data_IF_691620215528
#
_entry.id   IF_691620215528
#
_cell.length_a   1.000
_cell.length_b   1.000
_cell.length_c   1.000
_cell.angle_alpha   90.00
_cell.angle_beta   90.00
_cell.angle_gamma   90.00
#
_symmetry.space_group_name_H-M   'P 1'
#
loop_
_entity.id
_entity.type
_entity.pdbx_description
1 polymer ?
#
# COMPACT_ATOMS: atom_id res chain seq x y z
N UNK A 1 18.79 8.09 -19.44
CA UNK A 1 17.25 7.91 -19.87
C UNK A 1 17.48 6.14 -20.23
N UNK A 2 17.18 5.24 -21.15
CA UNK A 2 17.11 4.40 -21.48
C UNK A 2 17.35 3.54 -20.52
N UNK A 3 18.84 3.70 -19.55
CA UNK A 3 19.15 2.90 -18.37
C UNK A 3 18.60 2.98 -17.58
N UNK A 4 17.98 4.09 -16.93
CA UNK A 4 17.26 4.69 -16.21
C UNK A 4 15.86 3.97 -15.89
N UNK A 5 15.39 3.72 -16.94
CA UNK A 5 14.43 3.21 -17.28
C UNK A 5 14.24 1.45 -16.68
N UNK A 6 15.53 0.97 -17.48
CA UNK A 6 15.46 -0.50 -17.06
C UNK A 6 15.82 -0.65 -15.56
N UNK A 7 16.31 0.24 -15.04
CA UNK A 7 17.04 -0.15 -13.97
C UNK A 7 15.87 0.08 -12.86
N UNK A 8 14.66 1.14 -13.38
CA UNK A 8 13.22 1.02 -12.63
C UNK A 8 12.70 -0.27 -12.44
N UNK A 9 12.98 -1.24 -13.69
CA UNK A 9 12.11 -2.17 -13.86
C UNK A 9 11.64 -3.38 -12.42
N UNK A 10 13.24 -3.62 -11.83
CA UNK A 10 13.16 -4.23 -10.66
C UNK A 10 12.10 -3.77 -9.47
N UNK A 11 12.46 -2.48 -9.32
CA UNK A 11 11.64 -1.83 -8.55
C UNK A 11 10.08 -1.31 -8.54
N UNK A 12 10.31 -0.86 -9.32
CA UNK A 12 8.59 -1.36 -10.60
C UNK A 12 7.32 -2.75 -9.68
N UNK A 13 8.44 -3.66 -9.77
CA UNK A 13 7.96 -5.30 -9.95
C UNK A 13 7.80 -5.34 -7.87
N UNK A 14 8.76 -5.09 -7.39
CA UNK A 14 8.74 -5.26 -6.26
C UNK A 14 7.51 -4.51 -5.17
N UNK A 15 7.45 -3.16 -5.72
CA UNK A 15 6.40 -2.59 -5.12
C UNK A 15 4.95 -2.67 -5.44
N UNK A 16 5.20 -3.10 -6.89
CA UNK A 16 3.93 -3.91 -6.92
C UNK A 16 3.38 -5.36 -5.95
N UNK A 17 4.65 -6.15 -5.59
CA UNK A 17 4.03 -7.43 -4.44
C UNK A 17 4.71 -6.91 -3.11
N UNK A 18 4.76 -6.03 -2.57
CA UNK A 18 5.00 -5.37 -1.79
C UNK A 18 3.84 -5.76 -0.64
N UNK A 19 4.13 -6.71 0.37
CA UNK A 19 2.57 -7.22 0.72
C UNK A 19 2.53 -6.06 1.97
N UNK A 20 1.22 -5.61 2.05
CA UNK A 20 0.76 -4.28 2.17
C UNK A 20 -0.86 -3.64 2.76
N UNK A 21 -1.69 -3.05 3.28
CA UNK A 21 -2.87 -2.78 3.63
C UNK A 21 -3.55 -3.22 1.79
N UNK A 22 -2.86 -2.27 1.16
CA UNK A 22 -3.48 -1.73 0.04
C UNK A 22 -3.69 -2.98 -1.10
N UNK A 23 -2.10 -3.84 -0.98
CA UNK A 23 -2.32 -4.96 -1.93
C UNK A 23 -3.36 -5.70 -1.81
N UNK A 24 -3.79 -5.85 -0.38
CA UNK A 24 -4.77 -6.72 -0.02
C UNK A 24 -6.85 -6.09 -0.47
N UNK A 25 -6.41 -5.12 -0.15
CA UNK A 25 -7.74 -4.35 -0.54
C UNK A 25 -8.39 -3.95 -2.06
N UNK A 26 -6.91 -4.00 -2.90
CA UNK A 26 -7.03 -4.27 -4.15
C UNK A 26 -6.94 -5.05 -5.15
N UNK A 27 -6.92 -6.35 -4.26
CA UNK A 27 -6.84 -7.89 -4.72
C UNK A 27 -8.64 -8.30 -4.24
N UNK A 28 -8.70 -7.74 -3.12
CA UNK A 28 -10.46 -7.91 -2.91
C UNK A 28 -10.95 -7.22 -3.57
N UNK A 29 -11.15 -6.14 -3.76
CA UNK A 29 -11.96 -5.39 -4.89
C UNK A 29 -12.00 -5.78 -6.46
N UNK A 30 -10.68 -5.86 -6.36
CA UNK A 30 -11.02 -6.30 -7.88
C UNK A 30 -11.84 -8.19 -8.00
N UNK A 31 -11.62 -8.89 -6.94
CA UNK A 31 -12.13 -10.37 -7.16
C UNK A 31 -13.76 -9.92 -6.38
N UNK A 32 -13.90 -9.19 -5.73
CA UNK A 32 -15.82 -8.82 -5.35
C UNK A 32 -16.35 -8.30 -6.39
N UNK A 33 -15.67 -7.11 -6.52
CA UNK A 33 -16.41 -5.93 -7.68
C UNK A 33 -16.17 -5.59 -8.82
N UNK A 34 -14.90 -6.31 -9.41
CA UNK A 34 -14.55 -6.50 -10.04
C UNK A 34 -13.16 -5.69 -10.91
N UNK A 35 -12.79 -5.54 -12.29
CA UNK A 35 -11.37 -4.73 -12.87
C UNK A 35 -11.46 -3.59 -12.64
N UNK A 36 -13.09 -2.76 -12.91
CA UNK A 36 -13.04 -1.52 -13.01
C UNK A 36 -13.42 -1.17 -11.97
N UNK A 37 -13.70 -1.96 -10.91
CA UNK A 37 -14.22 -0.83 -9.37
C UNK A 37 -12.61 -0.82 -8.72
N UNK A 38 -11.49 -2.16 -8.88
CA UNK A 38 -10.30 -2.09 -8.66
C UNK A 38 -9.35 -0.98 -9.49
N UNK A 39 -9.56 -0.76 -10.56
CA UNK A 39 -8.86 0.10 -11.29
C UNK A 39 -9.06 1.74 -10.60
N UNK A 40 -10.23 1.95 -10.28
CA UNK A 40 -10.88 2.98 -9.79
C UNK A 40 -10.01 3.38 -8.45
N UNK A 41 -10.06 2.02 -7.79
CA UNK A 41 -9.46 1.89 -6.52
C UNK A 41 -7.61 2.48 -6.45
N UNK A 42 -7.18 1.85 -7.05
CA UNK A 42 -5.65 1.87 -7.77
C UNK A 42 -5.82 3.17 -8.33
N UNK A 43 -6.05 3.77 -9.24
CA UNK A 43 -5.95 5.33 -9.07
C UNK A 43 -5.91 5.97 -8.42
N UNK A 44 -6.97 5.70 -7.30
CA UNK A 44 -6.71 6.57 -6.02
C UNK A 44 -5.09 6.29 -5.20
N UNK A 45 -4.88 5.06 -4.86
CA UNK A 45 -3.68 5.01 -4.54
C UNK A 45 -2.14 5.67 -5.38
N UNK A 46 -1.98 5.29 -6.45
CA UNK A 46 -1.37 5.68 -7.66
C UNK A 46 -0.96 7.77 -7.01
N UNK A 47 -2.35 8.30 -7.32
CA UNK A 47 -2.58 9.37 -6.80
C UNK A 47 -1.52 9.92 -5.56
N UNK A 48 -1.80 8.71 -4.67
CA UNK A 48 -1.35 9.25 -2.88
C UNK A 48 0.43 8.70 -3.24
N UNK A 49 0.44 8.18 -4.02
CA UNK A 49 1.92 7.99 -4.23
C UNK A 49 2.77 9.32 -5.53
N UNK A 50 2.07 9.10 -6.11
CA UNK A 50 2.36 11.18 -7.19
C UNK A 50 2.57 11.92 -5.89
N UNK A 51 1.38 12.34 -4.64
CA UNK A 51 1.74 13.25 -4.17
C UNK A 51 2.70 12.96 -2.93
N UNK A 52 2.90 11.91 -2.45
CA UNK A 52 4.08 11.15 -1.94
C UNK A 52 5.47 11.25 -2.36
N UNK A 53 5.09 11.38 -3.37
CA UNK A 53 6.67 11.39 -4.68
C UNK A 53 7.24 13.04 -4.70
N UNK A 54 6.04 13.95 -4.95
CA UNK A 54 6.22 15.20 -4.75
C UNK A 54 6.79 15.64 -3.24
N UNK A 55 6.21 15.14 -2.61
CA UNK A 55 6.27 15.73 -0.28
C UNK A 55 7.69 15.58 -0.69
N UNK A 56 8.23 14.10 -0.92
CA UNK A 56 9.17 13.77 -1.16
C UNK A 56 10.81 14.33 -1.78
N UNK A 57 10.38 14.84 -2.92
CA UNK A 57 11.17 15.40 -3.79
C UNK A 57 11.08 17.44 -3.48
N UNK A 58 10.15 17.79 -2.80
CA UNK A 58 9.99 19.18 -2.86
C UNK A 58 10.84 19.18 -1.00
N UNK A 59 10.44 17.58 -0.13
CA UNK A 59 10.76 18.04 0.75
C UNK A 59 12.59 18.63 1.12
N UNK A 60 12.97 19.40 2.19
CA UNK A 60 14.22 19.33 2.33
C UNK A 60 15.02 17.68 3.10
N UNK A 61 16.08 17.90 3.27
CA UNK A 61 16.61 16.71 4.19
C UNK A 61 16.74 16.53 5.46
N UNK A 62 16.22 17.87 6.12
CA UNK A 62 15.77 18.10 7.38
C UNK A 62 14.46 17.63 7.74
N UNK A 63 13.54 17.59 6.73
CA UNK A 63 11.95 17.25 6.54
C UNK A 63 12.15 15.67 6.72
N UNK A 64 12.74 15.12 6.06
CA UNK A 64 12.85 14.10 5.65
C UNK A 64 13.20 13.09 7.13
N UNK A 65 14.91 13.73 7.34
CA UNK A 65 15.58 13.31 8.48
C UNK A 65 14.35 13.15 9.73
N UNK A 66 13.46 14.39 9.93
CA UNK A 66 12.44 14.21 10.62
C UNK A 66 11.82 13.08 10.90
N UNK A 67 10.67 12.84 9.69
CA UNK A 67 9.70 11.79 8.97
C UNK A 67 10.31 10.56 9.62
N UNK A 68 11.70 10.41 9.09
CA UNK A 68 12.21 9.27 9.56
C UNK A 68 13.03 8.79 11.10
N UNK A 69 12.94 9.59 11.58
CA UNK A 69 13.33 9.41 12.96
C UNK A 69 12.70 10.18 14.12
N UNK A 70 11.24 10.64 13.76
CA UNK A 70 10.39 10.95 14.66
C UNK A 70 9.45 10.23 14.73
N UNK A 71 9.20 8.91 15.94
CA UNK A 71 8.21 7.66 16.07
C UNK A 71 7.15 8.72 15.77
N UNK A 72 7.02 9.71 16.00
CA UNK A 72 5.70 10.36 16.26
C UNK A 72 4.43 10.30 14.60
N UNK A 73 5.08 10.19 13.61
CA UNK A 73 4.57 9.97 11.81
C UNK A 73 4.40 8.18 12.24
N UNK A 74 5.15 7.40 12.61
CA UNK A 74 4.47 5.94 12.77
C UNK A 74 3.54 5.98 13.56
N UNK A 75 3.27 6.42 15.01
CA UNK A 75 2.46 6.55 15.79
C UNK A 75 1.34 6.86 14.83
N UNK A 76 1.10 7.82 14.29
CA UNK A 76 0.07 8.66 13.66
C UNK A 76 -0.63 7.84 12.90
N UNK A 77 0.04 7.43 11.92
CA UNK A 77 0.10 6.39 10.47
C UNK A 77 -0.59 5.18 11.26
N UNK A 78 0.23 4.59 12.56
CA UNK A 78 -0.19 3.29 12.73
C UNK A 78 -1.75 3.55 13.54
N UNK A 79 -2.26 4.87 14.03
CA UNK A 79 -3.44 4.96 15.07
C UNK A 79 -4.68 4.99 13.83
N UNK A 80 -3.97 5.98 12.72
CA UNK A 80 -5.37 6.22 11.56
C UNK A 80 -5.40 4.46 11.23
N UNK A 81 -4.39 3.71 10.62
CA UNK A 81 -4.37 2.44 10.12
C UNK A 81 -5.37 1.26 10.91
N UNK A 82 -5.33 1.27 12.16
CA UNK A 82 -5.54 0.58 13.14
C UNK A 82 -7.32 1.21 13.14
N UNK A 83 -7.62 2.00 13.68
CA UNK A 83 -8.70 2.79 13.53
C UNK A 83 -9.50 2.35 12.19
N UNK A 84 -9.45 2.47 11.21
CA UNK A 84 -9.38 1.60 9.97
C UNK A 84 -10.12 0.82 9.60
N UNK A 85 -8.90 -0.29 10.42
CA UNK A 85 -8.73 -1.83 10.51
C UNK A 85 -9.59 -2.28 11.33
N UNK A 86 -9.91 -1.68 12.66
CA UNK A 86 -10.66 -1.71 13.44
C UNK A 86 -12.46 -1.52 13.49
N UNK A 87 -12.91 -0.99 12.60
CA UNK A 87 -13.82 0.32 11.83
C UNK A 87 -14.61 -1.14 10.57
N UNK A 88 -13.73 -1.33 9.95
CA UNK A 88 -13.65 -2.04 9.02
C UNK A 88 -13.94 -3.84 9.06
N UNK A 89 -13.23 -3.88 10.60
CA UNK A 89 -13.85 -5.40 10.97
C UNK A 89 -14.91 -5.59 11.80
N UNK A 90 -15.53 -4.33 12.49
CA UNK A 90 -16.20 -4.13 12.91
C UNK A 90 -17.71 -4.23 11.97
N UNK A 91 -17.64 -3.40 11.17
CA UNK A 91 -18.62 -3.17 9.84
C UNK A 91 -18.34 -4.94 9.30
N UNK A 92 -17.55 -5.42 8.59
CA UNK A 92 -17.44 -6.67 7.93
C UNK A 92 -18.41 -7.50 9.02
N UNK A 93 -18.46 -7.44 10.71
CA UNK A 93 -18.70 -9.27 11.02
C UNK A 93 -20.36 -8.68 11.15
N UNK A 94 -20.65 -7.20 11.37
CA UNK A 94 -22.43 -7.27 10.94
C UNK A 94 -22.89 -7.44 9.67
N UNK A 95 -21.57 -7.02 8.52
CA UNK A 95 -22.50 -7.04 7.09
C UNK A 95 -22.67 -8.33 6.36
N UNK A 96 -22.81 -9.38 7.44
CA UNK A 96 -23.16 -10.92 6.23
C UNK A 96 -24.56 -10.49 5.70
N UNK A 97 -25.70 -10.05 5.95
CA UNK A 97 -26.67 -9.87 5.32
C UNK A 97 -26.67 -8.89 4.54
N UNK A 98 -25.51 -7.86 4.50
CA UNK A 98 -25.37 -6.69 3.46
C UNK A 98 -24.46 -7.67 2.06
N UNK A 99 -23.77 -8.55 2.46
CA UNK A 99 -22.98 -9.32 1.43
C UNK A 99 -23.94 -9.88 0.64
N UNK A 100 -24.76 -10.91 1.38
CA UNK A 100 -25.81 -11.70 0.63
C UNK A 100 -26.95 -10.71 -0.66
N UNK A 101 -27.31 -9.47 0.55
CA UNK A 101 -28.07 -9.11 -0.58
C UNK A 101 -27.55 -7.88 -1.61
N UNK A 102 -26.23 -7.92 -1.65
CA UNK A 102 -25.37 -7.04 -2.47
C UNK A 102 -24.44 -8.56 -3.94
N UNK A 103 -24.47 -9.33 -3.26
CA UNK A 103 -24.12 -10.53 -4.36
C UNK A 103 -25.42 -10.84 -5.09
N UNK A 104 -27.18 -10.70 -4.70
CA UNK A 104 -27.87 -10.69 -5.64
C UNK A 104 -27.95 -9.85 -6.26
N UNK A 105 -27.55 -8.04 -6.08
CA UNK A 105 -28.26 -7.07 -6.81
C UNK A 105 -27.51 -6.88 -7.66
N UNK A 106 -28.35 -6.56 -9.33
CA UNK A 106 -27.77 -6.57 -10.21
C UNK A 106 -27.73 -5.34 -9.99
N UNK A 107 -26.09 -4.78 -10.51
CA UNK A 107 -25.15 -3.79 -10.69
C UNK A 107 -25.98 -1.76 -10.40
N UNK A 108 -26.49 -1.24 -9.45
CA UNK A 108 -26.99 -0.17 -9.69
C UNK A 108 -26.57 1.19 -9.43
N UNK A 109 -25.11 1.35 -8.48
CA UNK A 109 -24.45 2.11 -7.91
C UNK A 109 -22.87 2.11 -7.46
N UNK A 110 -22.42 1.88 -8.37
CA UNK A 110 -20.39 1.86 -8.31
C UNK A 110 -20.45 3.47 -7.61
N UNK A 111 -20.05 3.46 -6.46
CA UNK A 111 -19.17 4.35 -6.00
C UNK A 111 -18.33 4.63 -6.04
N UNK A 112 -17.52 4.69 -7.53
CA UNK A 112 -16.12 4.86 -7.83
C UNK A 112 -15.43 5.80 -7.43
N UNK A 113 -16.24 7.25 -6.87
CA UNK A 113 -15.40 8.47 -6.07
C UNK A 113 -15.31 7.94 -4.63
N UNK A 114 -16.22 6.92 -4.56
CA UNK A 114 -15.76 6.45 -2.63
C UNK A 114 -14.10 5.44 -3.04
N UNK A 115 -14.70 4.85 -3.99
CA UNK A 115 -13.25 3.64 -4.21
C UNK A 115 -12.13 4.39 -4.45
N UNK A 116 -12.22 5.48 -5.19
CA UNK A 116 -11.04 6.48 -5.41
C UNK A 116 -10.62 7.00 -4.56
N UNK A 117 -11.28 7.64 -3.15
CA UNK A 117 -10.74 8.32 -1.74
C UNK A 117 -10.26 7.45 -0.97
N UNK A 118 -11.39 6.05 -1.19
CA UNK A 118 -10.67 4.88 -0.27
C UNK A 118 -9.31 4.46 -0.63
N UNK A 119 -9.09 4.36 -1.93
CA UNK A 119 -7.28 3.63 -2.28
C UNK A 119 -6.59 4.85 -1.82
N UNK A 120 -6.98 6.01 -1.97
CA UNK A 120 -5.48 7.74 -1.70
C UNK A 120 -6.10 7.45 -0.23
N UNK A 121 -6.48 7.60 0.83
CA UNK A 121 -6.75 7.46 1.87
C UNK A 121 -5.83 6.40 2.80
N UNK A 122 -6.06 5.17 2.25
CA UNK A 122 -5.49 4.00 2.36
C UNK A 122 -4.08 3.97 2.35
N UNK A 123 -3.73 4.49 0.92
CA UNK A 123 -2.34 4.53 1.01
C UNK A 123 -1.36 5.90 1.50
N UNK A 124 -2.56 7.25 1.77
CA UNK A 124 -1.75 8.08 1.85
C UNK A 124 -1.45 8.16 3.72
N UNK A 125 -2.55 7.33 4.45
CA UNK A 125 -2.06 7.12 6.12
C UNK A 125 -1.26 6.29 6.02
N UNK A 126 -0.37 5.44 5.20
CA UNK A 126 0.68 4.19 5.36
C UNK A 126 1.82 5.16 5.21
N UNK A 127 2.33 5.58 6.36
CA UNK A 127 3.74 6.29 6.09
C UNK A 127 4.57 5.24 5.50
N UNK A 128 4.68 3.83 6.06
CA UNK A 128 5.44 3.50 5.18
C UNK A 128 5.98 3.21 3.18
N UNK A 129 4.55 4.06 3.14
CA UNK A 129 4.51 4.25 1.72
C UNK A 129 5.64 5.77 1.15
N UNK A 130 5.71 6.89 2.30
CA UNK A 130 5.99 7.60 1.78
C UNK A 130 7.75 7.38 2.23
N UNK A 131 7.98 6.61 3.45
CA UNK A 131 9.62 6.50 3.31
C UNK A 131 10.41 5.28 2.53
N UNK A 132 9.49 4.54 1.84
CA UNK A 132 9.72 3.94 0.50
C UNK A 132 10.34 4.32 -0.71
N UNK A 133 9.06 5.60 -0.87
CA UNK A 133 9.72 7.01 -1.64
C UNK A 133 10.41 7.45 -1.44
N UNK A 134 10.87 8.01 -0.25
CA UNK A 134 12.38 8.44 -0.19
C UNK A 134 13.38 7.68 0.30
N UNK A 135 13.55 6.54 -0.10
CA UNK A 135 14.70 5.28 -0.61
C UNK A 135 14.86 5.56 -1.79
N UNK A 136 13.54 5.22 -2.50
CA UNK A 136 14.16 4.79 -4.17
C UNK A 136 14.18 6.53 -4.43
N UNK A 137 14.00 7.94 -3.95
CA UNK A 137 14.63 8.88 -4.23
C UNK A 137 16.50 8.65 -4.30
N UNK A 138 16.66 8.33 -2.60
CA UNK A 138 18.58 8.43 -2.67
C UNK A 138 18.79 7.20 -3.30
N UNK A 139 18.44 5.67 -3.70
CA UNK A 139 18.48 4.77 -4.68
C UNK A 139 18.31 5.78 -6.21
N UNK A 140 17.72 6.18 -6.45
CA UNK A 140 17.56 6.69 -7.99
C UNK A 140 18.36 8.03 -7.92
N UNK A 141 19.02 8.72 -7.33
CA UNK A 141 20.02 9.23 -7.14
C UNK A 141 21.63 9.00 -7.49
N UNK A 142 21.36 7.63 -6.46
CA UNK A 142 22.63 7.01 -7.07
C UNK A 142 22.69 6.11 -8.20
N UNK A 143 21.50 5.61 -8.64
CA UNK A 143 21.86 4.97 -10.46
C UNK A 143 21.63 5.80 -11.61
N UNK A 144 21.14 7.06 -11.44
CA UNK A 144 21.23 8.34 -12.40
C UNK A 144 21.88 8.86 -12.92
N UNK A 145 22.55 9.40 -13.74
CA UNK A 145 23.69 10.53 -14.01
C UNK A 145 22.90 11.78 -14.62
N UNK A 146 21.38 11.75 -15.59
CA UNK A 146 21.07 12.59 -16.23
C UNK A 146 20.40 13.55 -14.96
N UNK A 147 20.74 14.58 -15.59
CA UNK A 147 19.86 15.77 -15.42
C UNK A 147 18.05 15.62 -15.19
N UNK A 148 17.54 14.83 -16.05
CA UNK A 148 16.41 14.43 -15.80
C UNK A 148 16.03 12.84 -15.09
N UNK A 149 17.03 12.54 -15.33
CA UNK A 149 17.01 10.59 -14.82
C UNK A 149 17.04 10.57 -13.52
N UNK A 150 16.34 11.09 -12.37
CA UNK A 150 15.87 10.90 -11.12
C UNK A 150 13.81 10.43 -11.58
N UNK A 151 13.69 11.89 -12.07
CA UNK A 151 12.19 11.57 -12.71
C UNK A 151 12.02 10.67 -13.80
N UNK A 152 12.52 10.47 -14.93
CA UNK A 152 12.42 9.34 -15.33
C UNK A 152 12.47 7.40 -14.94
N UNK A 153 13.66 7.76 -13.90
CA UNK A 153 13.44 6.32 -12.82
C UNK A 153 12.44 6.40 -12.11
N UNK A 154 11.58 7.38 -11.31
CA UNK A 154 10.12 7.54 -10.33
C UNK A 154 9.20 7.01 -11.07
N UNK A 155 9.42 7.75 -12.65
CA UNK A 155 7.81 7.56 -13.19
C UNK A 155 8.25 6.16 -13.82
N UNK A 156 9.09 5.71 -14.23
CA UNK A 156 8.97 4.47 -14.54
C UNK A 156 8.89 3.51 -13.37
N UNK A 157 9.41 3.25 -12.32
CA UNK A 157 8.74 2.77 -11.12
C UNK A 157 7.22 2.89 -11.01
N UNK A 158 6.54 3.86 -11.39
CA UNK A 158 5.25 3.76 -10.84
C UNK A 158 4.33 3.54 -12.46
N UNK A 159 4.83 3.68 -13.54
CA UNK A 159 4.56 2.97 -14.89
C UNK A 159 5.16 1.68 -14.69
N UNK A 160 5.70 1.04 -14.34
CA UNK A 160 5.75 -0.57 -13.56
C UNK A 160 5.24 -1.32 -12.84
N UNK A 161 5.16 -0.36 -11.93
CA UNK A 161 4.08 -1.07 -10.72
C UNK A 161 2.70 -0.96 -11.35
N UNK A 162 2.01 0.28 -11.87
CA UNK A 162 0.40 0.30 -12.20
C UNK A 162 0.57 -0.96 -13.53
N UNK A 163 1.39 -0.94 -14.22
CA UNK A 163 1.04 -2.16 -15.12
C UNK A 163 0.91 -3.51 -14.60
N UNK A 164 1.79 -3.77 -13.65
CA UNK A 164 1.84 -5.20 -12.82
C UNK A 164 0.62 -5.23 -12.24
N UNK A 165 0.49 -3.88 -11.21
CA UNK A 165 -1.14 -4.10 -10.51
C UNK A 165 -2.65 -4.12 -11.57
N UNK A 166 -2.18 -3.95 -12.86
CA UNK A 166 -2.96 -4.36 -14.46
C UNK A 166 -3.72 -5.59 -14.28
N UNK A 167 -2.09 -6.64 -14.37
CA UNK A 167 -2.27 -7.94 -14.61
C UNK A 167 -2.64 -8.56 -13.63
N UNK A 168 -2.64 -8.42 -11.63
CA UNK A 168 -2.90 -8.55 -10.94
C UNK A 168 -4.18 -8.69 -10.75
N UNK A 169 -4.60 -7.32 -10.89
CA UNK A 169 -6.28 -7.25 -10.95
C UNK A 169 -7.00 -8.13 -12.15
N UNK A 170 -6.48 -8.18 -12.85
CA UNK A 170 -7.21 -9.26 -14.21
C UNK A 170 -7.19 -10.55 -13.61
N UNK A 171 -5.74 -11.07 -13.38
CA UNK A 171 -6.06 -12.27 -12.36
C UNK A 171 -7.06 -12.24 -10.93
N UNK A 172 -6.99 -11.51 -10.34
CA UNK A 172 -7.28 -11.82 -9.20
C UNK A 172 -9.07 -11.59 -9.36
N UNK A 173 -9.20 -10.98 -10.65
CA UNK A 173 -10.88 -10.83 -11.01
C UNK A 173 -11.35 -12.39 -11.40
N UNK A 174 -10.29 -13.02 -11.92
CA UNK A 174 -10.87 -14.28 -12.27
C UNK A 174 -11.31 -15.37 -11.34
N UNK A 175 -10.85 -14.95 -10.21
CA UNK A 175 -11.15 -15.69 -8.54
C UNK A 175 -12.76 -15.33 -8.14
N UNK A 176 -13.34 -14.26 -9.05
CA UNK A 176 -15.17 -13.87 -8.72
C UNK A 176 -16.03 -15.13 -9.00
N UNK A 177 -15.72 -15.98 -9.99
CA UNK A 177 -16.06 -16.69 -10.09
C UNK A 177 -16.28 -18.34 -8.84
N UNK A 178 -15.51 -18.22 -8.23
CA UNK A 178 -15.09 -18.81 -6.78
C UNK A 178 -15.61 -18.33 -5.87
N UNK A 179 -15.62 -17.07 -5.28
CA UNK A 179 -16.33 -16.19 -4.45
C UNK A 179 -17.94 -16.42 -4.27
N UNK A 180 -17.91 -17.04 -3.58
CA UNK A 180 -19.53 -17.38 -2.39
C UNK A 180 -19.53 -16.18 -1.42
N UNK A 181 -20.83 -15.97 -0.87
CA UNK A 181 -21.22 -14.84 -0.29
C UNK A 181 -20.21 -15.19 1.45
N UNK A 182 -20.15 -16.21 1.56
CA UNK A 182 -19.37 -16.89 2.96
C UNK A 182 -17.46 -16.76 2.74
N UNK A 183 -17.10 -17.13 1.36
CA UNK A 183 -15.65 -16.71 0.99
C UNK A 183 -15.51 -15.27 1.23
N UNK A 184 -16.30 -14.50 0.65
CA UNK A 184 -16.41 -13.17 0.41
C UNK A 184 -16.23 -12.20 1.89
N UNK A 185 -16.71 -12.73 3.19
CA UNK A 185 -17.36 -12.44 3.93
C UNK A 185 -15.88 -12.83 5.02
N UNK A 186 -15.33 -14.22 4.61
CA UNK A 186 -14.14 -14.46 5.32
C UNK A 186 -13.12 -14.00 4.56
N UNK A 187 -13.04 -13.40 3.50
CA UNK A 187 -11.93 -12.49 2.73
C UNK A 187 -11.81 -10.78 3.55
N UNK A 188 -12.81 -10.64 3.50
CA UNK A 188 -12.94 -9.18 4.06
C UNK A 188 -12.63 -8.68 5.30
N UNK A 189 -12.91 -10.32 6.11
CA UNK A 189 -12.63 -10.21 7.68
C UNK A 189 -11.13 -10.33 8.08
N UNK A 190 -10.36 -10.97 7.14
CA UNK A 190 -9.14 -11.44 7.22
C UNK A 190 -8.23 -9.99 6.72
N UNK A 191 -8.74 -9.52 5.85
CA UNK A 191 -7.94 -8.37 5.39
C UNK A 191 -8.44 -7.53 6.46
N UNK A 192 -9.66 -6.95 7.08
CA UNK A 192 -9.93 -6.30 8.18
C UNK A 192 -9.20 -6.72 9.47
N UNK A 193 -8.44 -7.98 9.77
CA UNK A 193 -7.65 -8.10 10.37
C UNK A 193 -6.04 -7.56 9.87
N UNK A 194 -5.55 -8.60 9.15
CA UNK A 194 -4.15 -7.87 8.39
C UNK A 194 -4.14 -6.34 8.68
N UNK A 195 -5.39 -5.60 7.71
CA UNK A 195 -4.74 -4.45 8.22
C UNK A 195 -5.08 -3.57 9.45
N UNK A 196 -5.44 -4.33 10.54
CA UNK A 196 -5.24 -3.91 11.90
C UNK A 196 -4.53 -4.26 12.45
N UNK A 197 -3.74 -5.46 11.86
CA UNK A 197 -2.11 -5.84 12.57
C UNK A 197 -1.21 -5.22 12.14
N UNK A 198 -1.39 -4.53 10.20
CA UNK A 198 -0.32 -3.60 10.22
C UNK A 198 -0.22 -2.11 11.21
N UNK A 199 -1.71 -1.38 11.52
CA UNK A 199 -1.65 -0.66 12.65
C UNK A 199 -1.32 -1.09 13.88
N UNK A 200 -1.24 -2.18 14.30
CA UNK A 200 -0.67 -2.37 15.70
C UNK A 200 1.02 -2.37 15.57
N UNK A 201 1.56 -2.88 14.42
CA UNK A 201 2.83 -2.84 13.95
C UNK A 201 3.56 -1.97 14.24
N UNK A 202 2.88 -0.90 13.78
CA UNK A 202 3.51 0.78 13.06
C UNK A 202 3.10 0.83 14.67
N UNK A 203 2.56 1.04 15.67
CA UNK A 203 2.57 1.73 16.64
C UNK A 203 3.20 0.94 17.88
N UNK A 204 3.95 -0.45 17.83
CA UNK A 204 4.39 -0.92 18.45
C UNK A 204 5.99 -0.25 17.83
N UNK A 205 6.27 -0.14 16.38
CA UNK A 205 7.41 -0.13 16.35
C UNK A 205 7.65 1.82 16.56
N UNK A 206 6.58 2.52 17.04
CA UNK A 206 6.45 3.46 16.65
C UNK A 206 6.51 3.90 18.66
N UNK A 207 5.68 2.89 19.89
CA UNK A 207 6.04 3.55 21.01
C UNK A 207 7.55 2.68 21.40
N UNK A 208 7.93 1.74 20.64
CA UNK A 208 9.20 1.23 21.16
C UNK A 208 10.45 0.91 20.65
N UNK A 209 11.00 1.86 20.31
CA UNK A 209 11.61 2.55 19.21
C UNK A 209 12.74 1.76 19.66
N UNK A 210 13.16 1.46 20.83
CA UNK A 210 14.94 0.73 21.45
C UNK A 210 14.24 -0.74 21.54
N UNK A 211 13.46 -1.08 22.11
CA UNK A 211 13.30 -2.79 21.65
C UNK A 211 13.49 -3.05 19.72
N UNK A 212 12.87 -2.03 18.85
CA UNK A 212 13.43 -2.21 17.41
C UNK A 212 14.96 -2.50 17.24
N UNK A 213 15.86 -1.67 18.20
CA UNK A 213 17.21 -1.36 18.25
C UNK A 213 17.69 -3.08 18.77
N UNK A 214 17.31 -3.12 19.57
CA UNK A 214 17.77 -4.15 21.09
C UNK A 214 17.65 -6.11 20.08
N UNK A 215 16.24 -6.05 18.95
CA UNK A 215 16.15 -6.62 18.57
C UNK A 215 16.71 -7.15 16.91
N UNK A 216 17.49 -5.96 16.45
CA UNK A 216 17.99 -5.78 15.04
C UNK A 216 19.46 -6.16 15.77
N UNK A 217 20.38 -5.28 17.13
CA UNK A 217 21.48 -5.89 17.60
C UNK A 217 21.24 -7.15 17.52
N UNK A 218 20.80 -8.26 18.33
CA UNK A 218 20.59 -9.18 18.46
C UNK A 218 20.66 -10.24 17.38
N UNK A 219 19.68 -9.84 15.93
CA UNK A 219 19.54 -10.19 15.04
C UNK A 219 21.66 -10.34 14.35
N UNK A 220 21.50 -9.11 14.46
CA UNK A 220 22.89 -9.25 13.95
C UNK A 220 23.98 -9.78 14.74
N UNK A 221 24.14 -9.83 16.29
CA UNK A 221 24.55 -11.03 16.77
C UNK A 221 24.66 -12.60 16.27
N UNK A 222 23.53 -12.83 15.55
CA UNK A 222 23.06 -14.35 15.49
C UNK A 222 23.39 -14.50 13.92
N UNK A 223 23.17 -13.80 12.83
CA UNK A 223 24.18 -13.61 11.81
C UNK A 223 25.31 -12.92 11.64
N UNK A 224 26.96 -13.34 11.67
CA UNK A 224 27.52 -12.96 11.43
C UNK A 224 28.12 -13.35 10.14
N UNK A 225 27.01 -12.19 9.11
CA UNK A 225 27.16 -12.92 7.62
C UNK A 225 28.50 -11.69 7.06
N UNK A 226 29.39 -11.98 6.80
CA UNK A 226 30.74 -10.96 6.08
C UNK A 226 30.27 -11.21 4.79
#
# INVERSE_FOLDING_TARGET
MFNDILSAIPFGIILAFTIGPVFFVLLETSATKGFKSALIFDLGVVLADIVFILIAFFSTNKLLEKVKDDPSFLIFGGVLLFVYGLISFIKTSKSFRDIVKEYHKIDIQKKYGKLFLKGFLLNFINIGVLLGWVAFIVIGNSLTESKDGLLVFLSSILIVYFLVDLIKMSLAKKLKSRLTPRRIFKTKKIIALVILGFGVLLLVQGFFPKEKEMIKARFEKISPIK
#
